data_IF_733514850534
#
_entry.id   IF_733514850534
#
_cell.length_a   1.000
_cell.length_b   1.000
_cell.length_c   1.000
_cell.angle_alpha   90.00
_cell.angle_beta   90.00
_cell.angle_gamma   90.00
#
_symmetry.space_group_name_H-M   'P 1'
#
loop_
_entity.id
_entity.type
_entity.pdbx_description
1 polymer ?
#
# COMPACT_ATOMS: atom_id res chain seq x y z
N UNK A 1 5.68 -5.97 -9.49
CA UNK A 1 5.40 -4.72 -9.47
C UNK A 1 5.25 -3.83 -8.41
N UNK A 2 5.47 -3.14 -7.89
CA UNK A 2 5.30 -1.82 -7.18
C UNK A 2 3.93 -0.48 -8.11
N UNK A 3 3.18 -0.17 -7.23
CA UNK A 3 2.60 0.58 -8.14
C UNK A 3 1.96 1.56 -6.65
N UNK A 4 2.30 2.89 -6.71
CA UNK A 4 2.59 3.44 -5.57
C UNK A 4 1.66 5.13 -6.17
N UNK A 5 0.88 5.81 -5.64
CA UNK A 5 0.74 7.47 -5.76
C UNK A 5 0.90 7.73 -4.69
N UNK A 6 1.58 8.31 -3.95
CA UNK A 6 2.05 8.31 -2.26
C UNK A 6 3.55 9.08 -2.67
N UNK A 7 3.21 10.36 -1.55
CA UNK A 7 4.51 11.63 -1.13
C UNK A 7 5.83 11.11 -1.10
N UNK A 8 5.95 9.74 -0.48
CA UNK A 8 7.35 9.30 0.00
C UNK A 8 7.48 7.72 -0.55
N UNK A 9 7.70 7.16 -1.65
CA UNK A 9 7.99 5.58 -2.13
C UNK A 9 9.25 5.23 -1.82
N UNK A 10 10.57 5.73 -1.17
CA UNK A 10 11.61 5.35 -0.83
C UNK A 10 11.93 4.31 0.07
N UNK A 11 11.21 4.73 1.25
CA UNK A 11 10.63 3.48 2.39
C UNK A 11 10.27 2.14 2.17
N UNK A 12 9.18 2.39 1.29
CA UNK A 12 8.42 1.14 0.81
C UNK A 12 9.84 0.81 0.13
N UNK A 13 9.99 0.86 -0.80
CA UNK A 13 11.04 0.29 -1.92
C UNK A 13 12.54 0.01 -1.12
N UNK A 14 12.52 0.53 -0.05
CA UNK A 14 13.45 -0.49 0.79
C UNK A 14 13.17 -1.26 1.61
N UNK A 15 11.93 -1.15 2.14
CA UNK A 15 11.51 -2.44 2.90
C UNK A 15 11.85 -3.56 1.84
N UNK A 16 10.81 -3.62 0.56
CA UNK A 16 10.39 -4.43 -0.32
C UNK A 16 12.12 -5.31 -0.89
N UNK A 17 12.90 -4.31 -0.70
CA UNK A 17 14.22 -5.23 -1.41
C UNK A 17 14.54 -5.89 -0.99
N UNK A 18 14.67 -6.02 0.48
CA UNK A 18 14.99 -6.97 1.40
C UNK A 18 14.24 -8.25 1.41
N UNK A 19 12.90 -8.02 0.83
CA UNK A 19 11.94 -9.29 0.74
C UNK A 19 11.52 -9.94 -0.68
N UNK A 20 11.89 -9.46 -2.11
CA UNK A 20 12.06 -9.76 -3.18
C UNK A 20 13.08 -9.58 -4.21
N UNK A 21 13.36 -10.53 -4.72
CA UNK A 21 14.43 -10.41 -6.43
C UNK A 21 14.51 -9.49 -7.11
N UNK A 22 14.05 -8.72 -7.71
CA UNK A 22 13.15 -7.50 -8.29
C UNK A 22 11.89 -6.44 -8.28
N UNK A 23 12.22 -5.28 -8.38
CA UNK A 23 10.77 -4.42 -8.27
C UNK A 23 10.94 -4.27 -9.50
N UNK A 24 9.79 -3.67 -10.07
CA UNK A 24 9.57 -2.84 -11.29
C UNK A 24 8.50 -2.00 -10.62
N UNK A 25 9.04 -0.75 -10.29
CA UNK A 25 8.16 0.59 -9.96
C UNK A 25 7.45 1.81 -10.99
N UNK A 26 6.30 1.23 -10.59
CA UNK A 26 5.42 2.10 -11.44
C UNK A 26 4.59 3.75 -10.27
N UNK A 27 5.70 4.23 -9.71
CA UNK A 27 5.34 5.51 -9.45
C UNK A 27 4.52 6.76 -9.92
N UNK A 28 3.90 6.95 -9.18
CA UNK A 28 2.64 8.35 -9.60
C UNK A 28 2.55 9.72 -8.95
N UNK A 29 2.62 10.53 -9.06
CA UNK A 29 2.52 12.17 -7.81
C UNK A 29 1.32 11.54 -6.94
N UNK A 30 1.33 11.97 -5.84
CA UNK A 30 0.72 11.57 -4.50
C UNK A 30 -0.62 12.29 -5.26
N UNK A 31 -1.80 11.17 -4.59
CA UNK A 31 -3.33 11.75 -5.30
C UNK A 31 -3.47 11.36 -6.31
N UNK A 32 -2.46 10.91 -6.79
CA UNK A 32 -2.96 10.28 -8.25
C UNK A 32 -4.18 9.06 -8.41
N UNK A 33 -5.13 9.68 -9.19
CA UNK A 33 -6.27 8.83 -9.38
C UNK A 33 -5.87 7.66 -10.50
N UNK A 34 -5.50 6.30 -10.83
CA UNK A 34 -5.42 5.85 -11.74
C UNK A 34 -6.09 5.65 -13.02
N UNK A 35 -5.57 6.30 -13.91
CA UNK A 35 -6.08 6.20 -14.80
C UNK A 35 -6.63 4.52 -16.03
N UNK A 36 -7.50 4.52 -16.88
CA UNK A 36 -7.70 2.88 -17.25
C UNK A 36 -6.57 3.25 -17.97
N UNK A 37 -5.59 4.05 -18.85
CA UNK A 37 -3.96 3.89 -19.39
C UNK A 37 -3.30 3.03 -18.48
N UNK A 38 -3.40 4.02 -17.21
CA UNK A 38 -2.37 3.14 -15.78
C UNK A 38 -2.90 1.76 -15.84
N UNK A 39 -3.73 1.35 -15.45
CA UNK A 39 -4.14 0.05 -15.46
C UNK A 39 -3.72 -0.88 -16.51
N UNK A 40 -4.22 -0.07 -17.47
CA UNK A 40 -3.93 -0.97 -19.07
C UNK A 40 -2.27 -1.08 -19.00
N UNK A 41 -1.36 -0.13 -18.58
CA UNK A 41 0.02 -0.18 -18.70
C UNK A 41 0.77 -1.17 -17.35
N UNK A 42 -0.06 -1.34 -16.10
CA UNK A 42 0.18 -2.08 -15.68
C UNK A 42 0.03 -3.65 -15.84
N UNK A 43 -1.07 -3.83 -16.22
CA UNK A 43 -1.71 -5.21 -16.76
C UNK A 43 -0.70 -5.77 -18.37
N UNK A 44 -0.14 -4.71 -18.94
CA UNK A 44 0.94 -4.96 -19.93
C UNK A 44 2.15 -5.25 -19.00
N UNK A 45 2.57 -4.57 -18.01
CA UNK A 45 3.83 -4.79 -17.44
C UNK A 45 3.93 -6.11 -16.87
N UNK A 46 2.89 -6.21 -16.05
CA UNK A 46 2.49 -7.33 -15.29
C UNK A 46 2.73 -8.87 -16.54
N UNK A 47 2.12 -9.03 -17.35
CA UNK A 47 2.09 -10.01 -18.23
C UNK A 47 3.74 -10.32 -18.65
N UNK A 48 4.56 -9.06 -19.24
CA UNK A 48 5.89 -8.93 -19.41
C UNK A 48 7.13 -9.85 -18.41
N UNK A 49 6.58 -9.84 -17.57
CA UNK A 49 7.95 -10.19 -16.50
C UNK A 49 7.64 -11.82 -16.43
N UNK A 50 8.79 -12.23 -17.08
CA UNK A 50 9.34 -14.03 -17.29
C UNK A 50 9.62 -14.71 -15.48
N UNK A 51 8.57 -14.29 -14.74
CA UNK A 51 8.56 -14.83 -13.26
C UNK A 51 7.06 -15.40 -12.84
N UNK A 52 7.24 -16.84 -12.83
CA UNK A 52 6.55 -17.66 -12.14
C UNK A 52 6.06 -16.83 -10.61
N UNK A 53 7.06 -16.30 -9.88
CA UNK A 53 6.75 -15.97 -8.81
C UNK A 53 6.57 -14.28 -9.03
N UNK A 54 5.58 -13.97 -9.48
CA UNK A 54 5.44 -12.17 -9.24
C UNK A 54 4.09 -11.82 -8.84
N UNK A 55 4.01 -10.79 -8.50
CA UNK A 55 2.86 -9.99 -7.82
C UNK A 55 2.87 -8.47 -7.77
N UNK A 56 2.02 -8.06 -7.71
CA UNK A 56 1.61 -6.86 -7.70
C UNK A 56 1.38 -5.93 -6.29
N UNK A 57 1.85 -5.43 -5.71
CA UNK A 57 1.84 -4.76 -4.27
C UNK A 57 1.73 -3.15 -4.29
N UNK A 58 0.56 -2.32 -3.63
CA UNK A 58 0.24 -1.44 -3.31
C UNK A 58 0.18 -0.90 -1.72
N UNK A 59 0.03 0.34 -1.41
CA UNK A 59 -0.68 0.70 -0.48
C UNK A 59 -1.74 0.34 0.10
N UNK A 60 -2.25 0.92 1.21
CA UNK A 60 -4.07 0.83 1.55
C UNK A 60 -4.12 2.11 1.07
N UNK A 61 -3.48 3.39 1.19
CA UNK A 61 -4.54 4.72 0.17
C UNK A 61 -4.54 4.38 -1.40
N UNK A 62 -3.57 3.21 -1.83
CA UNK A 62 -3.96 3.50 -3.26
C UNK A 62 -4.61 2.24 -3.61
N UNK A 63 -4.43 1.50 -2.32
CA UNK A 63 -5.83 0.57 -2.89
C UNK A 63 -6.99 0.62 -3.24
N UNK A 64 -7.69 1.99 -2.42
CA UNK A 64 -8.88 2.52 -2.52
C UNK A 64 -8.92 3.46 -4.00
N UNK A 65 -8.23 3.72 -4.39
CA UNK A 65 -8.24 3.96 -5.93
C UNK A 65 -8.13 3.46 -6.79
N UNK A 66 -7.53 2.22 -6.89
CA UNK A 66 -7.19 0.98 -7.65
C UNK A 66 -8.73 0.13 -7.63
N UNK A 67 -9.79 -0.08 -6.56
CA UNK A 67 -10.96 -0.26 -6.23
C UNK A 67 -12.11 0.43 -7.45
N UNK A 68 -11.71 1.69 -7.86
CA UNK A 68 -12.51 1.87 -8.65
C UNK A 68 -11.90 1.62 -10.42
N UNK A 69 -11.50 0.30 -10.44
CA UNK A 69 -11.10 -0.70 -11.60
C UNK A 69 -11.33 -1.85 -11.42
N UNK A 70 -11.90 -2.42 -10.04
CA UNK A 70 -11.80 -3.79 -9.27
C UNK A 70 -12.64 -4.95 -10.37
N UNK A 71 -13.46 -4.17 -11.54
CA UNK A 71 -14.21 -5.16 -12.60
C UNK A 71 -13.03 -5.72 -13.16
N UNK A 72 -12.22 -5.04 -13.76
CA UNK A 72 -10.97 -4.95 -14.97
C UNK A 72 -10.08 -5.93 -13.90
N UNK A 73 -9.53 -5.48 -12.93
CA UNK A 73 -8.66 -6.02 -12.09
C UNK A 73 -8.98 -7.30 -11.73
N UNK A 74 -10.43 -7.99 -11.51
CA UNK A 74 -10.54 -8.94 -10.94
C UNK A 74 -11.17 -10.26 -12.21
N UNK A 75 -11.54 -9.94 -13.84
CA UNK A 75 -11.54 -9.78 -14.64
C UNK A 75 -10.14 -11.08 -15.47
N UNK A 76 -9.06 -10.12 -15.04
CA UNK A 76 -7.95 -10.06 -15.52
C UNK A 76 -6.86 -10.76 -14.74
N UNK A 77 -7.62 -11.13 -13.66
CA UNK A 77 -7.30 -11.75 -11.96
C UNK A 77 -6.02 -11.58 -12.01
N UNK A 78 -5.64 -10.13 -11.91
CA UNK A 78 -3.74 -9.80 -11.17
C UNK A 78 -3.67 -9.39 -9.81
N UNK A 79 -2.85 -10.59 -9.40
CA UNK A 79 -2.29 -10.79 -7.87
C UNK A 79 -2.18 -9.46 -7.26
N UNK A 80 -3.22 -8.82 -6.60
CA UNK A 80 -2.80 -7.28 -6.03
C UNK A 80 -2.63 -7.68 -4.67
N UNK A 81 -1.54 -7.30 -3.92
CA UNK A 81 -1.58 -7.30 -2.83
C UNK A 81 -1.27 -5.92 -1.64
N UNK A 82 -2.15 -5.51 -0.67
CA UNK A 82 -2.10 -4.54 -0.01
C UNK A 82 -1.03 -4.82 0.74
N UNK A 83 -0.03 -3.91 1.28
CA UNK A 83 0.60 -3.63 2.33
C UNK A 83 0.30 -3.20 3.39
N UNK A 84 0.17 -4.06 4.28
CA UNK A 84 -0.63 -3.17 5.47
C UNK A 84 0.43 -2.43 6.47
N UNK A 85 -0.36 -1.09 7.07
CA UNK A 85 0.29 -0.55 7.66
C UNK A 85 0.14 -0.83 9.24
N UNK A 86 0.81 -0.38 10.08
CA UNK A 86 0.89 -0.72 11.77
C UNK A 86 1.31 0.38 12.40
N UNK A 87 0.85 1.02 13.17
CA UNK A 87 1.50 2.09 13.79
C UNK A 87 1.70 1.45 15.23
N UNK A 88 2.89 2.04 15.80
CA UNK A 88 3.54 1.57 16.36
C UNK A 88 3.86 2.90 17.67
N UNK A 89 3.26 3.01 19.46
CA UNK A 89 4.28 3.81 19.78
C UNK A 89 5.88 3.91 20.40
N UNK A 90 6.79 4.67 19.63
CA UNK A 90 8.18 4.94 20.19
C UNK A 90 8.39 4.47 21.41
N UNK A 91 9.68 3.90 21.76
CA UNK A 91 9.80 3.17 23.44
C UNK A 91 8.55 2.33 24.25
N UNK A 92 7.96 1.76 23.51
CA UNK A 92 7.24 0.62 24.20
C UNK A 92 5.86 1.95 25.22
N UNK A 93 6.13 2.77 24.44
CA UNK A 93 4.86 3.92 25.27
C UNK A 93 3.68 3.90 25.37
N UNK A 94 3.19 2.61 24.68
CA UNK A 94 1.56 1.97 24.69
C UNK A 94 0.88 2.40 25.69
N UNK A 95 1.43 1.40 26.24
CA UNK A 95 0.58 1.48 27.73
C UNK A 95 0.18 2.72 28.78
N UNK A 96 1.14 3.59 28.47
CA UNK A 96 1.31 5.14 29.25
C UNK A 96 0.21 5.95 28.36
N UNK A 97 -0.02 5.57 27.62
CA UNK A 97 -0.85 6.55 26.48
C UNK A 97 -1.89 5.71 26.82
N UNK A 98 -2.69 4.28 26.61
CA UNK A 98 -3.57 3.84 26.85
C UNK A 98 -4.25 4.42 28.09
N UNK A 99 -3.41 4.18 29.05
CA UNK A 99 -3.63 4.74 30.49
C UNK A 99 -3.78 6.21 30.75
N UNK A 100 -3.14 6.85 30.22
CA UNK A 100 -3.52 8.75 30.45
C UNK A 100 -5.24 8.99 29.54
N UNK A 101 -5.10 7.94 28.24
CA UNK A 101 -6.74 8.43 27.92
C UNK A 101 -7.68 7.49 28.91
N UNK A 102 -7.18 6.22 29.45
CA UNK A 102 -8.18 5.97 30.45
C UNK A 102 -8.73 6.57 31.83
N UNK A 103 -7.58 7.45 32.18
CA UNK A 103 -8.01 8.48 33.07
C UNK A 103 -8.38 9.66 32.55
N UNK A 104 -7.93 10.08 31.52
CA UNK A 104 -9.11 11.44 31.08
C UNK A 104 -10.46 10.79 30.90
N UNK A 105 -10.83 9.73 30.32
CA UNK A 105 -12.17 9.77 29.99
C UNK A 105 -13.08 8.91 31.53
N UNK A 106 -12.46 8.87 32.17
CA UNK A 106 -12.96 7.88 33.66
C UNK A 106 -12.96 9.36 34.74
N UNK A 107 -12.45 10.49 34.43
CA UNK A 107 -12.87 11.80 35.21
C UNK A 107 -13.27 13.06 34.50
N UNK A 108 -13.45 12.58 33.41
CA UNK A 108 -14.20 13.92 33.07
C UNK A 108 -15.73 14.18 32.83
N UNK A 109 -15.92 15.59 33.46
CA UNK A 109 -16.91 16.46 33.88
C UNK A 109 -17.80 17.12 32.83
N UNK A 110 -18.48 16.95 32.57
CA UNK A 110 -19.50 18.20 31.77
C UNK A 110 -19.71 19.44 32.61
#
# INVERSE_FOLDING_TARGET
ILISAIARTSYLVDYLRSQVGEIQNMEFEDHHYFTKEDISKLHRRFHTIKSPRKVIITTEKDAMRLELHREFLLQERLPIFILPTQVRFHFEQGPEFDELIRQYLLNFKV
#
